data_IF_639395989994
#
_entry.id   IF_639395989994
#
_cell.length_a   1.000
_cell.length_b   1.000
_cell.length_c   1.000
_cell.angle_alpha   90.00
_cell.angle_beta   90.00
_cell.angle_gamma   90.00
#
_symmetry.space_group_name_H-M   'P 1'
#
loop_
_entity.id
_entity.type
_entity.pdbx_description
1 polymer ?
#
# COMPACT_ATOMS: atom_id res chain seq x y z
N UNK A 1 6.96 59.57 -62.02
CA UNK A 1 6.99 59.18 -60.18
C UNK A 1 5.46 58.38 -60.18
N UNK A 2 5.49 57.37 -59.27
CA UNK A 2 4.17 56.80 -58.72
C UNK A 2 4.31 55.87 -57.40
N UNK A 3 4.36 56.69 -56.34
CA UNK A 3 5.12 56.04 -54.94
C UNK A 3 4.31 54.95 -54.74
N UNK A 4 5.46 54.61 -54.40
CA UNK A 4 5.46 52.59 -53.58
C UNK A 4 4.95 52.85 -51.82
N UNK A 5 3.32 52.24 -51.74
CA UNK A 5 3.53 52.08 -50.50
C UNK A 5 2.83 50.48 -50.03
N UNK A 6 3.18 49.82 -49.45
CA UNK A 6 3.25 48.70 -49.21
C UNK A 6 2.36 48.41 -47.71
N UNK A 7 1.24 47.79 -47.79
CA UNK A 7 0.21 47.92 -46.31
C UNK A 7 0.59 46.63 -45.40
N UNK A 8 1.05 47.22 -44.06
CA UNK A 8 1.27 46.26 -43.37
C UNK A 8 0.64 45.57 -42.59
N UNK A 9 0.42 44.03 -42.88
CA UNK A 9 -0.37 43.12 -42.59
C UNK A 9 0.27 42.92 -41.06
N UNK A 10 -0.51 43.27 -39.79
CA UNK A 10 -0.53 43.14 -38.55
C UNK A 10 -0.79 41.38 -38.48
N UNK A 11 0.36 40.44 -37.89
CA UNK A 11 0.14 39.22 -37.74
C UNK A 11 -0.73 38.72 -36.38
N UNK A 12 -2.08 38.19 -36.61
CA UNK A 12 -2.85 37.95 -34.96
C UNK A 12 -2.11 37.63 -33.83
N UNK A 13 -2.37 38.03 -33.11
CA UNK A 13 -1.46 37.75 -31.86
C UNK A 13 -2.49 37.09 -31.43
N UNK A 14 -1.92 35.80 -30.86
CA UNK A 14 -2.57 34.19 -30.01
C UNK A 14 -3.07 35.18 -28.72
N UNK A 15 -4.69 35.54 -28.39
CA UNK A 15 -5.21 35.67 -27.24
C UNK A 15 -3.99 35.16 -26.43
N UNK A 16 -3.51 36.10 -25.78
CA UNK A 16 -2.85 35.69 -23.99
C UNK A 16 -4.02 35.21 -23.08
N UNK A 17 -4.34 33.89 -22.94
CA UNK A 17 -5.39 33.63 -22.47
C UNK A 17 -5.30 33.70 -20.27
N UNK A 18 -6.33 35.13 -20.01
CA UNK A 18 -5.38 35.92 -18.86
C UNK A 18 -6.06 34.35 -17.60
N UNK A 19 -5.26 33.80 -16.80
CA UNK A 19 -6.37 32.36 -16.04
C UNK A 19 -7.38 33.28 -15.54
N UNK A 20 -8.34 33.15 -15.52
CA UNK A 20 -9.89 33.09 -14.54
C UNK A 20 -8.95 32.82 -13.25
N UNK A 21 -9.12 33.64 -12.53
CA UNK A 21 -8.86 33.18 -10.73
C UNK A 21 -9.53 31.87 -10.26
N UNK A 22 -10.41 31.97 -10.45
CA UNK A 22 -11.61 31.29 -9.94
C UNK A 22 -11.14 29.45 -10.75
N UNK A 23 -10.63 29.60 -11.93
CA UNK A 23 -10.70 28.21 -12.40
C UNK A 23 -9.42 27.90 -12.08
N UNK A 24 -8.27 28.47 -12.16
CA UNK A 24 -6.90 28.08 -11.31
C UNK A 24 -7.36 27.57 -10.27
N UNK A 25 -8.32 28.14 -9.29
CA UNK A 25 -7.87 27.24 -8.15
C UNK A 25 -8.42 26.20 -7.74
N UNK A 26 -9.64 25.93 -8.75
CA UNK A 26 -10.44 24.73 -9.28
C UNK A 26 -9.61 23.48 -9.63
N UNK A 27 -8.42 24.37 -10.51
CA UNK A 27 -7.95 22.71 -11.13
C UNK A 27 -6.82 22.52 -10.07
N UNK A 28 -6.30 23.55 -9.32
CA UNK A 28 -5.41 23.39 -8.37
C UNK A 28 -5.88 22.27 -7.11
N UNK A 29 -7.12 22.75 -6.58
CA UNK A 29 -8.14 22.02 -5.33
C UNK A 29 -8.07 20.22 -6.44
N UNK A 30 -8.40 20.11 -7.90
CA UNK A 30 -8.48 18.86 -8.16
C UNK A 30 -7.41 18.50 -8.75
N UNK A 31 -6.07 18.76 -8.67
CA UNK A 31 -4.93 18.32 -8.16
C UNK A 31 -4.35 17.67 -7.03
N UNK A 32 -4.85 18.84 -6.30
CA UNK A 32 -4.34 18.57 -4.74
C UNK A 32 -5.26 17.02 -4.28
N UNK A 33 -6.14 16.88 -4.70
CA UNK A 33 -7.39 15.97 -4.23
C UNK A 33 -6.83 14.60 -5.31
N UNK A 34 -6.24 14.44 -6.42
CA UNK A 34 -6.00 13.57 -6.64
C UNK A 34 -4.19 13.37 -6.26
N UNK A 35 -3.80 14.00 -5.88
CA UNK A 35 -2.53 13.58 -5.14
C UNK A 35 -2.97 12.66 -3.74
N UNK A 36 -4.20 13.43 -3.17
CA UNK A 36 -4.26 12.93 -1.90
C UNK A 36 -5.20 11.19 -2.22
N UNK A 37 -5.44 11.27 -3.42
CA UNK A 37 -5.95 9.80 -3.76
C UNK A 37 -5.09 9.23 -3.94
N UNK A 38 -4.19 9.73 -5.09
CA UNK A 38 -2.78 8.49 -5.06
C UNK A 38 -2.16 8.13 -4.03
N UNK A 39 -2.06 8.86 -3.07
CA UNK A 39 -1.17 8.72 -1.67
C UNK A 39 -2.17 7.32 -0.94
N UNK A 40 -3.26 7.77 -0.73
CA UNK A 40 -4.37 7.19 -0.28
C UNK A 40 -4.22 5.30 -1.09
N UNK A 41 -4.28 5.27 -2.67
CA UNK A 41 -3.57 4.08 -3.13
C UNK A 41 -2.89 3.81 -3.12
N UNK A 42 -1.69 4.13 -2.68
CA UNK A 42 -0.17 3.79 -2.65
C UNK A 42 0.26 2.85 -1.16
N UNK A 43 -0.54 2.99 -0.29
CA UNK A 43 -1.13 2.71 0.83
C UNK A 43 -0.86 0.94 1.28
N UNK A 44 -1.62 0.27 0.23
CA UNK A 44 -2.47 -1.15 -0.26
C UNK A 44 -1.18 -1.88 -0.07
N UNK A 45 -0.07 -2.12 0.03
CA UNK A 45 1.25 -2.90 -0.03
C UNK A 45 2.24 -2.67 0.79
N UNK A 46 2.36 -1.93 1.63
CA UNK A 46 3.30 -2.10 2.60
C UNK A 46 4.23 -3.31 3.28
N UNK A 47 3.44 -4.68 3.10
CA UNK A 47 3.60 -5.65 3.41
C UNK A 47 4.95 -6.52 2.68
N UNK A 48 6.06 -6.20 3.41
CA UNK A 48 7.18 -7.49 2.61
C UNK A 48 7.09 -8.86 2.18
N UNK A 49 7.35 -9.44 1.17
CA UNK A 49 6.48 -10.80 1.18
C UNK A 49 8.02 -11.56 1.60
N UNK A 50 7.83 -12.63 2.07
CA UNK A 50 8.19 -13.66 3.33
C UNK A 50 7.70 -14.91 2.41
N UNK A 51 8.93 -16.30 3.08
CA UNK A 51 8.36 -17.50 2.89
C UNK A 51 7.82 -18.06 3.86
N UNK A 52 6.64 -19.58 3.92
CA UNK A 52 6.29 -19.56 4.92
C UNK A 52 7.23 -20.43 5.69
N UNK A 53 8.52 -20.35 5.60
CA UNK A 53 9.36 -21.21 6.52
C UNK A 53 9.81 -19.84 7.60
N UNK A 54 10.15 -18.74 7.02
CA UNK A 54 10.08 -17.44 7.50
C UNK A 54 8.94 -17.31 8.83
N UNK A 55 8.14 -17.28 8.13
CA UNK A 55 6.17 -17.33 9.43
C UNK A 55 6.75 -18.02 10.35
N UNK A 56 7.05 -19.33 9.80
CA UNK A 56 7.01 -20.48 10.91
C UNK A 56 8.44 -20.30 12.07
N UNK A 57 9.47 -19.58 11.74
CA UNK A 57 9.95 -18.92 12.77
C UNK A 57 9.72 -17.61 13.39
N UNK A 58 9.22 -16.99 12.86
CA UNK A 58 8.45 -15.96 13.47
C UNK A 58 7.38 -16.47 14.76
N UNK A 59 6.70 -17.25 14.29
CA UNK A 59 5.39 -18.01 14.97
C UNK A 59 6.32 -18.54 16.19
N UNK A 60 7.48 -19.19 16.03
CA UNK A 60 8.00 -19.84 17.19
C UNK A 60 8.88 -18.71 17.92
N UNK A 61 9.28 -18.16 17.21
CA UNK A 61 9.66 -16.65 18.21
C UNK A 61 8.89 -16.26 19.20
N UNK A 62 7.24 -16.53 18.82
CA UNK A 62 6.60 -15.39 19.64
C UNK A 62 6.48 -13.82 19.17
N UNK A 63 6.84 -14.03 17.37
CA UNK A 63 7.13 -12.58 16.86
C UNK A 63 5.65 -12.16 16.53
N UNK A 64 4.68 -12.95 16.20
CA UNK A 64 3.71 -13.00 15.14
C UNK A 64 2.57 -12.22 16.07
N UNK A 65 1.93 -11.31 16.19
CA UNK A 65 0.75 -10.56 16.92
C UNK A 65 -0.83 -11.07 16.44
N UNK A 66 -0.69 -11.13 14.90
CA UNK A 66 -1.87 -11.64 14.21
C UNK A 66 -1.64 -11.80 12.95
N UNK A 67 -2.45 -12.98 12.46
CA UNK A 67 -2.26 -13.56 11.09
C UNK A 67 -3.65 -13.51 10.21
N UNK A 68 -4.04 -12.80 9.25
CA UNK A 68 -4.90 -12.59 8.86
C UNK A 68 -4.82 -12.85 6.84
N UNK A 69 -6.13 -13.56 6.88
CA UNK A 69 -5.91 -14.23 5.47
C UNK A 69 -7.03 -12.92 4.42
N UNK A 70 -6.35 -12.51 3.30
CA UNK A 70 -6.74 -11.39 2.41
C UNK A 70 -6.89 -12.73 0.69
N UNK A 71 -8.08 -12.22 0.63
CA UNK A 71 -9.08 -12.51 -0.60
C UNK A 71 -8.23 -14.06 -0.64
N UNK A 72 -8.47 -15.00 0.27
CA UNK A 72 -8.71 -16.29 0.35
C UNK A 72 -7.11 -17.08 -0.39
N UNK A 73 -6.15 -16.12 -0.81
CA UNK A 73 -4.60 -15.94 -1.70
C UNK A 73 -3.44 -15.88 -0.63
N UNK A 74 -3.92 -14.96 0.24
CA UNK A 74 -2.40 -13.96 0.69
C UNK A 74 -2.71 -13.95 2.36
N UNK A 75 -1.60 -14.48 3.08
CA UNK A 75 -1.96 -14.75 4.85
C UNK A 75 -0.92 -13.29 4.91
N UNK A 76 -1.37 -12.31 5.88
CA UNK A 76 -0.56 -11.33 5.98
C UNK A 76 -0.55 -11.46 7.26
N UNK A 77 0.64 -10.76 7.92
CA UNK A 77 1.59 -11.28 9.30
C UNK A 77 1.80 -10.04 9.73
N UNK A 78 0.81 -9.69 11.11
CA UNK A 78 1.10 -8.64 12.05
C UNK A 78 2.10 -9.29 13.22
N UNK A 79 3.35 -8.10 13.53
CA UNK A 79 4.01 -8.65 14.33
C UNK A 79 3.66 -8.27 15.43
N UNK A 80 4.19 -8.57 16.45
CA UNK A 80 4.51 -7.78 18.08
C UNK A 80 4.79 -6.65 18.17
N UNK A 81 4.65 -5.42 19.07
CA UNK A 81 5.06 -4.73 19.24
C UNK A 81 6.69 -4.50 19.82
N UNK A 82 7.15 -6.17 20.37
CA UNK A 82 8.84 -6.07 21.04
C UNK A 82 9.46 -6.96 19.38
N UNK A 83 8.98 -7.49 18.74
CA UNK A 83 9.30 -7.58 17.66
C UNK A 83 9.51 -5.98 16.49
N UNK A 84 8.86 -5.23 16.63
CA UNK A 84 9.01 -4.24 15.81
C UNK A 84 9.97 -3.71 16.32
N UNK A 85 10.82 -3.75 17.90
CA UNK A 85 11.55 -3.18 18.23
C UNK A 85 13.06 -3.53 17.93
N UNK A 86 13.29 -5.21 17.30
CA UNK A 86 14.06 -6.15 17.16
C UNK A 86 15.00 -5.42 15.90
N UNK A 87 16.50 -5.49 16.24
CA UNK A 87 17.02 -4.19 14.86
C UNK A 87 16.90 -5.64 13.63
N UNK A 88 16.84 -7.00 13.52
CA UNK A 88 16.51 -7.26 12.41
C UNK A 88 15.07 -7.20 11.59
N UNK A 89 14.36 -7.20 12.04
CA UNK A 89 12.83 -6.50 11.40
C UNK A 89 12.84 -5.00 11.40
N UNK A 90 13.57 -4.03 11.84
CA UNK A 90 13.81 -2.48 11.84
C UNK A 90 14.37 -2.48 10.35
N UNK A 91 15.70 -3.28 10.16
CA UNK A 91 16.16 -2.95 9.11
C UNK A 91 15.54 -3.61 7.46
N UNK A 92 14.99 -4.71 7.69
CA UNK A 92 13.76 -5.04 6.94
C UNK A 92 12.74 -4.33 6.82
N UNK A 93 11.94 -3.62 7.23
CA UNK A 93 11.05 -2.53 7.05
C UNK A 93 11.67 -1.63 6.88
N UNK A 94 12.90 -1.16 7.12
CA UNK A 94 13.00 0.45 7.16
C UNK A 94 13.96 0.28 5.09
N UNK A 95 14.24 -0.97 4.85
CA UNK A 95 15.24 -1.23 3.62
C UNK A 95 13.74 -1.06 2.50
N UNK A 96 13.08 -1.72 2.86
CA UNK A 96 11.44 -2.31 2.13
C UNK A 96 10.32 -0.91 1.85
N UNK A 97 10.24 -0.32 2.96
CA UNK A 97 8.93 -0.08 3.18
C UNK A 97 9.97 1.55 3.12
N UNK A 98 8.39 2.30 2.34
CA UNK A 98 8.88 4.22 2.72
C UNK A 98 8.58 4.34 3.86
N UNK A 99 9.07 5.67 4.19
CA UNK A 99 8.37 6.28 5.54
C UNK A 99 7.08 6.50 5.64
N UNK A 100 6.66 6.67 4.66
CA UNK A 100 5.09 6.63 5.12
C UNK A 100 3.96 5.41 4.66
N UNK A 101 4.75 4.30 4.87
CA UNK A 101 4.43 3.10 5.10
C UNK A 101 3.43 2.82 6.14
N UNK A 102 1.98 2.34 6.06
CA UNK A 102 0.81 2.26 6.98
C UNK A 102 1.66 1.39 8.49
N UNK A 103 1.04 1.14 9.14
CA UNK A 103 1.42 0.61 10.21
C UNK A 103 0.42 -1.03 10.31
N UNK A 104 0.07 -1.41 9.29
CA UNK A 104 -0.73 -1.98 9.12
C UNK A 104 0.27 -3.84 8.89
N UNK A 105 -0.47 -4.76 8.51
CA UNK A 105 0.45 -6.06 8.83
C UNK A 105 1.70 -5.98 7.52
N UNK A 106 3.04 -6.57 8.55
CA UNK A 106 4.78 -5.73 8.19
C UNK A 106 5.11 -6.88 6.77
N UNK A 107 4.40 -7.97 6.93
CA UNK A 107 4.71 -9.26 5.95
C UNK A 107 3.35 -9.84 5.53
N UNK A 108 3.88 -10.61 4.25
CA UNK A 108 2.92 -11.24 3.45
C UNK A 108 3.54 -12.49 2.81
N UNK A 109 2.52 -14.03 2.77
CA UNK A 109 3.34 -14.80 1.48
C UNK A 109 1.89 -15.28 1.19
N UNK A 110 1.96 -15.29 -0.09
CA UNK A 110 0.57 -16.04 -0.89
C UNK A 110 0.46 -17.49 -0.21
N UNK A 111 -0.44 -18.21 -0.57
CA UNK A 111 -0.46 -19.53 0.03
C UNK A 111 -1.61 -20.18 -1.18
N UNK A 112 -1.99 -21.41 -1.67
CA UNK A 112 -2.34 -22.67 -2.22
C UNK A 112 -3.72 -22.90 -2.07
N UNK A 113 -3.49 -22.93 -0.54
CA UNK A 113 -4.62 -23.13 -0.41
C UNK A 113 -4.97 -23.04 1.54
N UNK A 114 -6.48 -22.03 1.56
CA UNK A 114 -6.55 -21.87 2.83
C UNK A 114 -6.91 -22.73 3.66
N UNK A 115 -7.81 -23.58 3.82
CA UNK A 115 -8.12 -24.77 4.76
C UNK A 115 -6.75 -25.26 5.51
N UNK A 116 -6.00 -25.67 3.90
CA UNK A 116 -4.60 -26.48 4.29
C UNK A 116 -3.33 -25.41 5.28
N UNK A 117 -3.86 -24.22 5.05
CA UNK A 117 -2.86 -23.28 5.91
C UNK A 117 -3.34 -23.18 7.32
N UNK A 118 -4.70 -23.33 7.30
CA UNK A 118 -5.27 -23.10 8.93
C UNK A 118 -4.84 -24.58 9.33
N UNK A 119 -4.96 -25.77 8.69
CA UNK A 119 -4.41 -26.94 9.67
C UNK A 119 -3.34 -27.01 9.69
N UNK A 120 -2.31 -26.25 9.18
CA UNK A 120 -0.72 -26.11 9.44
C UNK A 120 -1.30 -25.67 10.56
N UNK A 121 -1.21 -24.16 10.88
CA UNK A 121 -1.21 -22.87 11.76
C UNK A 121 -1.75 -24.06 12.77
N UNK A 122 -2.58 -24.42 13.13
CA UNK A 122 -3.10 -25.29 14.24
C UNK A 122 -2.53 -26.10 14.95
N UNK A 123 -1.25 -26.93 13.54
CA UNK A 123 -0.55 -27.89 13.51
C UNK A 123 0.30 -27.50 14.65
N UNK A 124 1.19 -26.53 14.29
CA UNK A 124 2.45 -25.37 14.87
C UNK A 124 1.62 -24.71 16.38
N UNK A 125 0.82 -24.80 16.37
CA UNK A 125 -0.15 -24.13 17.70
C UNK A 125 -0.13 -25.32 18.63
N UNK A 126 -0.40 -26.75 18.13
CA UNK A 126 -1.00 -27.40 19.04
C UNK A 126 -0.29 -27.56 20.45
N UNK A 127 0.67 -27.37 20.45
CA UNK A 127 1.86 -27.02 22.06
C UNK A 127 1.37 -25.68 22.77
N UNK A 128 0.87 -24.80 22.23
CA UNK A 128 0.30 -23.79 22.75
C UNK A 128 -0.50 -23.46 23.95
N UNK A 129 -1.06 -23.00 24.75
CA UNK A 129 -2.34 -22.89 25.16
C UNK A 129 -3.11 -22.05 24.61
N UNK A 130 -4.61 -22.53 25.00
CA UNK A 130 -5.42 -22.03 23.65
C UNK A 130 -6.13 -20.25 23.30
N UNK A 131 -4.90 -19.33 24.46
CA UNK A 131 -5.30 -18.34 24.72
C UNK A 131 -4.03 -17.68 24.26
N UNK A 132 -3.15 -18.15 23.62
CA UNK A 132 -1.94 -17.92 22.97
C UNK A 132 -2.13 -18.64 21.32
N UNK A 133 -3.23 -18.88 20.87
CA UNK A 133 -3.40 -19.30 19.78
C UNK A 133 -3.86 -18.33 18.52
N UNK A 134 -3.22 -17.90 17.72
CA UNK A 134 -3.85 -17.30 17.04
C UNK A 134 -4.24 -17.63 16.07
N UNK A 135 -5.75 -17.04 15.81
CA UNK A 135 -6.41 -17.22 14.92
C UNK A 135 -6.11 -16.61 13.31
N UNK A 136 -7.16 -17.25 12.37
CA UNK A 136 -6.92 -17.27 11.17
C UNK A 136 -7.58 -16.31 10.62
N UNK A 137 -7.75 -14.84 10.53
CA UNK A 137 -9.05 -13.74 10.51
C UNK A 137 -9.54 -13.68 8.96
N UNK A 138 -10.06 -14.12 8.24
CA UNK A 138 -10.44 -13.75 6.97
C UNK A 138 -10.79 -12.37 6.57
N UNK A 139 -9.90 -11.75 5.82
CA UNK A 139 -9.89 -10.88 5.31
C UNK A 139 -10.64 -10.30 4.17
N UNK A 140 -11.73 -10.16 3.25
CA UNK A 140 -12.10 -9.87 2.23
C UNK A 140 -11.70 -8.32 1.68
N UNK A 141 -10.77 -7.63 1.21
CA UNK A 141 -9.79 -6.62 0.70
C UNK A 141 -10.44 -6.29 -0.59
N UNK A 142 -11.83 -5.70 -0.96
CA UNK A 142 -12.77 -5.07 -2.13
C UNK A 142 -11.64 -4.09 -2.58
N UNK A 143 -10.69 -4.23 -3.72
CA UNK A 143 -10.21 -3.13 -4.42
C UNK A 143 -11.28 -2.22 -5.13
N UNK A 144 -11.05 -0.92 -5.06
CA UNK A 144 -11.84 -0.18 -5.91
C UNK A 144 -12.01 -0.81 -7.74
N UNK A 145 -11.44 -1.57 -7.93
CA UNK A 145 -11.28 -2.14 -9.63
C UNK A 145 -12.03 -3.54 -9.69
N UNK A 146 -12.75 -3.42 -8.05
CA UNK A 146 -13.43 -4.56 -8.17
C UNK A 146 -14.72 -4.69 -8.00
N UNK A 147 -15.25 -3.18 -8.71
CA UNK A 147 -16.79 -3.16 -9.18
C UNK A 147 -17.24 -3.01 -10.37
#
# INVERSE_FOLDING_TARGET
>A
MSDTTPTKRRKPTLPNPTPRPGVQLWVMAGLLVLFIGMFWFNNQNAAIKINQQKFEQMLAAGDVHDVSLVNKQTVEVGLTPAALQKPEYQKDLTAHRGPFADRGAQYYFPIVDAKYFQEQLEKLQANQPREQRLQLDPVDRVGLFDI
#
